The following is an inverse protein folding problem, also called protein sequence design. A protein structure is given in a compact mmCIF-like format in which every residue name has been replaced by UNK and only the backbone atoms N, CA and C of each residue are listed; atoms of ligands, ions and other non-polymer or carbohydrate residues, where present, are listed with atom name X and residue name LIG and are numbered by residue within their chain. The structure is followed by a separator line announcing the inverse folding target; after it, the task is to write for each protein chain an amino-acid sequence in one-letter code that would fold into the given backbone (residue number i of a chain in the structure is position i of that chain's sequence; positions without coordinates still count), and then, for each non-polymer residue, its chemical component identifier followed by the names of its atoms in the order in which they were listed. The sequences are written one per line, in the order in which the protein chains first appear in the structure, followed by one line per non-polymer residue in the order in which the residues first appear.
data_IF_175358786897
#
_entry.id   IF_175358786897
#
_cell.length_a   1.000
_cell.length_b   1.000
_cell.length_c   1.000
_cell.angle_alpha   90.00
_cell.angle_beta   90.00
_cell.angle_gamma   90.00
#
_symmetry.space_group_name_H-M   'P 1'
#
loop_
_entity.id
_entity.type
_entity.pdbx_description
1 polymer ?
#
# COMPACT_ATOMS: atom_id res chain seq x y z
N UNK A 1 -51.38 41.12 -52.26
CA UNK A 1 -50.17 41.16 -51.46
C UNK A 1 -49.82 40.92 -51.04
N UNK A 2 -48.43 40.40 -50.29
CA UNK A 2 -47.93 39.84 -49.25
C UNK A 2 -48.04 38.86 -48.54
N UNK A 3 -47.65 37.90 -48.96
CA UNK A 3 -47.37 36.47 -47.76
C UNK A 3 -45.63 37.34 -46.61
N UNK A 4 -46.14 36.45 -45.75
CA UNK A 4 -44.99 36.39 -44.80
C UNK A 4 -44.69 35.40 -44.15
N UNK A 5 -43.52 34.50 -43.72
CA UNK A 5 -43.46 33.43 -42.83
C UNK A 5 -43.41 33.70 -41.33
N UNK A 6 -44.03 32.69 -40.76
CA UNK A 6 -44.30 33.08 -39.18
C UNK A 6 -42.49 32.53 -38.93
N UNK A 7 -41.69 33.38 -38.11
CA UNK A 7 -40.38 33.29 -37.35
C UNK A 7 -40.61 32.66 -36.03
N UNK A 8 -40.51 31.95 -35.22
CA UNK A 8 -39.93 31.11 -34.08
C UNK A 8 -39.10 32.09 -33.45
N UNK A 9 -39.86 32.11 -31.53
CA UNK A 9 -38.55 32.81 -30.96
C UNK A 9 -37.65 32.55 -30.25
N UNK A 10 -36.45 32.79 -30.16
CA UNK A 10 -35.40 31.86 -29.51
C UNK A 10 -35.37 31.57 -28.55
N UNK A 11 -35.20 30.48 -27.49
CA UNK A 11 -35.30 29.71 -26.48
C UNK A 11 -34.16 30.95 -25.30
N UNK A 12 -35.36 30.59 -24.03
CA UNK A 12 -34.73 31.44 -22.77
C UNK A 12 -33.82 30.28 -21.98
N UNK A 13 -32.90 30.80 -21.49
CA UNK A 13 -31.73 30.44 -20.11
C UNK A 13 -32.40 30.15 -19.01
N UNK A 14 -32.59 29.18 -18.55
CA UNK A 14 -32.99 29.33 -17.10
C UNK A 14 -31.73 29.66 -15.91
N UNK A 15 -31.98 30.74 -15.28
CA UNK A 15 -31.24 31.11 -13.93
C UNK A 15 -30.73 30.36 -12.54
N UNK A 16 -29.99 30.35 -12.20
CA UNK A 16 -29.36 30.37 -11.02
C UNK A 16 -30.66 30.40 -9.78
N UNK A 17 -30.85 29.58 -8.57
CA UNK A 17 -30.94 30.01 -7.74
C UNK A 17 -30.28 30.18 -6.27
N UNK A 18 -29.53 31.31 -5.51
CA UNK A 18 -29.30 30.97 -4.20
C UNK A 18 -30.23 31.68 -3.03
N UNK A 19 -30.73 31.33 -2.08
CA UNK A 19 -29.95 30.90 -0.79
C UNK A 19 -30.67 30.34 0.51
N UNK A 20 -30.27 29.44 1.07
CA UNK A 20 -30.57 29.60 2.58
C UNK A 20 -30.76 28.34 3.80
N UNK A 21 -29.78 27.76 4.31
CA UNK A 21 -29.27 27.35 5.65
C UNK A 21 -30.32 26.33 6.54
N UNK A 22 -29.98 25.32 7.20
CA UNK A 22 -28.84 25.83 8.20
C UNK A 22 -27.56 24.92 8.39
N UNK A 23 -26.62 25.04 9.35
CA UNK A 23 -25.66 24.85 9.91
C UNK A 23 -26.03 23.15 10.53
N UNK A 24 -24.98 22.05 10.09
CA UNK A 24 -24.52 21.19 10.90
C UNK A 24 -23.36 21.17 11.05
N UNK A 25 -22.49 20.86 12.04
CA UNK A 25 -20.75 20.93 12.40
C UNK A 25 -20.54 19.37 11.81
N UNK A 26 -19.16 19.51 11.15
CA UNK A 26 -18.09 18.45 11.19
C UNK A 26 -18.84 17.12 10.46
N UNK A 27 -17.86 16.45 9.25
CA UNK A 27 -16.31 16.67 8.67
C UNK A 27 -16.57 15.94 7.36
N UNK A 28 -15.83 16.70 6.34
CA UNK A 28 -15.80 15.76 4.87
C UNK A 28 -14.65 15.20 5.12
N UNK A 29 -14.32 13.33 4.40
CA UNK A 29 -13.52 12.55 4.36
C UNK A 29 -12.68 13.49 2.44
N UNK A 30 -11.79 13.99 2.52
CA UNK A 30 -10.80 14.48 1.82
C UNK A 30 -9.98 13.25 0.84
N UNK A 31 -10.59 12.76 -0.08
CA UNK A 31 -9.98 12.59 -1.20
C UNK A 31 -8.71 13.45 -1.40
N UNK A 32 -7.25 12.42 -1.60
CA UNK A 32 -5.94 13.60 -1.99
C UNK A 32 -6.08 12.46 -3.07
N UNK A 33 -6.25 12.43 -4.25
CA UNK A 33 -5.86 12.42 -5.29
C UNK A 33 -6.22 12.47 -6.97
N UNK A 34 -5.59 14.01 -6.86
CA UNK A 34 -5.74 14.29 -8.32
C UNK A 34 -5.70 16.29 -8.25
N UNK A 35 -3.91 15.88 -8.30
CA UNK A 35 -3.75 17.18 -8.82
C UNK A 35 -2.09 17.14 -9.27
N UNK A 36 -2.30 16.67 -10.86
CA UNK A 36 -1.18 17.01 -11.91
C UNK A 36 -0.47 18.40 -11.79
N UNK A 37 0.56 18.77 -11.75
CA UNK A 37 1.14 19.85 -12.91
C UNK A 37 2.24 19.77 -13.59
N UNK A 38 2.72 20.14 -14.22
CA UNK A 38 3.28 20.06 -15.40
C UNK A 38 5.07 19.68 -15.38
N UNK A 39 5.50 18.40 -16.33
CA UNK A 39 7.12 18.57 -16.74
C UNK A 39 8.06 20.15 -16.55
N UNK A 40 8.78 20.05 -15.89
CA UNK A 40 10.20 20.84 -15.82
C UNK A 40 11.29 19.41 -15.26
N UNK A 41 11.98 19.00 -15.91
CA UNK A 41 13.24 18.56 -15.80
C UNK A 41 14.23 18.83 -14.48
N UNK A 42 14.67 17.62 -13.56
CA UNK A 42 16.22 18.06 -13.43
C UNK A 42 17.04 16.61 -13.27
N UNK A 43 18.11 16.73 -13.41
CA UNK A 43 18.90 15.68 -13.39
C UNK A 43 19.25 14.85 -11.99
N UNK A 44 18.98 13.75 -12.40
CA UNK A 44 19.97 12.51 -11.54
C UNK A 44 21.01 13.45 -10.80
N UNK A 45 21.41 13.13 -9.48
CA UNK A 45 22.50 11.88 -9.02
C UNK A 45 21.89 11.45 -7.83
N UNK A 46 21.88 9.82 -7.31
CA UNK A 46 21.93 9.71 -6.46
C UNK A 46 22.88 9.85 -5.33
N UNK A 47 22.83 9.97 -4.09
CA UNK A 47 23.42 8.77 -3.11
C UNK A 47 23.33 7.43 -1.90
N UNK A 48 23.25 6.70 -2.09
CA UNK A 48 23.26 5.92 -1.12
C UNK A 48 23.75 5.54 -0.04
N UNK A 49 23.18 6.57 1.09
CA UNK A 49 23.67 5.50 2.51
C UNK A 49 23.07 6.72 3.47
N UNK A 50 22.37 5.75 4.07
CA UNK A 50 21.58 5.99 5.87
C UNK A 50 21.05 4.85 6.24
N UNK A 51 22.20 3.62 6.93
CA UNK A 51 21.73 2.64 7.82
C UNK A 51 23.35 2.35 8.25
N UNK A 52 24.22 2.79 8.80
CA UNK A 52 25.41 2.96 9.83
C UNK A 52 25.34 3.67 11.08
N UNK A 53 24.98 3.34 12.30
CA UNK A 53 25.66 3.86 13.68
C UNK A 53 25.52 2.44 14.67
N UNK A 54 26.81 2.74 14.40
CA UNK A 54 27.19 1.75 15.82
C UNK A 54 27.48 2.61 16.77
N UNK A 55 27.54 2.79 18.37
CA UNK A 55 27.82 3.12 19.26
C UNK A 55 29.02 3.55 19.85
N UNK A 56 30.41 4.54 19.35
CA UNK A 56 31.36 4.30 19.67
C UNK A 56 31.81 5.50 21.11
N UNK A 57 32.28 4.59 21.82
CA UNK A 57 32.51 5.29 23.40
C UNK A 57 33.78 6.60 23.15
N UNK A 58 33.21 7.52 24.04
CA UNK A 58 34.26 8.63 24.05
C UNK A 58 35.34 8.11 25.17
N UNK A 59 36.83 8.34 25.09
CA UNK A 59 37.63 8.31 26.02
C UNK A 59 38.11 9.94 26.42
N UNK A 60 37.81 10.01 27.85
CA UNK A 60 38.26 11.46 28.44
C UNK A 60 38.16 11.48 29.86
N UNK A 61 39.01 11.30 30.67
CA UNK A 61 39.66 11.71 31.88
C UNK A 61 40.38 13.12 32.58
N UNK A 62 39.74 13.64 33.48
CA UNK A 62 40.29 14.67 33.76
C UNK A 62 40.63 14.12 35.17
N UNK A 63 42.56 14.47 35.93
CA UNK A 63 42.70 13.79 37.11
C UNK A 63 42.16 14.95 37.60
N UNK A 64 41.67 14.86 39.13
CA UNK A 64 41.13 15.61 40.61
C UNK A 64 41.90 14.38 41.32
N UNK A 65 43.04 14.72 41.80
CA UNK A 65 43.58 14.62 42.97
C UNK A 65 42.97 14.95 44.07
N UNK A 66 42.87 14.68 45.15
CA UNK A 66 42.29 14.60 46.93
C UNK A 66 42.89 13.83 47.90
N UNK A 67 43.25 13.93 48.16
CA UNK A 67 43.71 13.50 49.62
C UNK A 67 43.30 12.89 50.37
N UNK A 68 43.77 12.05 51.10
CA UNK A 68 43.13 10.63 52.01
C UNK A 68 43.92 11.37 53.08
N UNK A 69 42.83 11.15 54.26
CA UNK A 69 42.70 11.35 56.04
C UNK A 69 41.33 11.19 56.41
N UNK A 70 41.56 9.83 57.08
CA UNK A 70 40.26 9.64 58.40
C UNK A 70 40.66 10.44 59.88
N UNK A 71 39.31 10.27 60.37
CA UNK A 71 38.62 9.13 61.11
C UNK A 71 37.01 9.33 61.02
N UNK A 72 36.68 8.50 61.67
CA UNK A 72 35.62 7.85 62.47
C UNK A 72 34.01 7.05 62.71
N UNK A 73 34.23 6.28 63.58
CA UNK A 73 33.28 4.95 63.28
C UNK A 73 31.60 5.23 63.88
N UNK A 74 30.48 5.12 63.30
CA UNK A 74 29.02 4.85 63.63
C UNK A 74 28.13 4.94 64.94
N UNK A 75 26.86 5.03 65.19
CA UNK A 75 26.13 3.63 64.99
C UNK A 75 24.79 3.85 64.35
N UNK A 76 24.90 2.76 63.66
CA UNK A 76 23.48 2.17 63.36
C UNK A 76 22.03 2.41 63.73
N UNK A 77 21.69 2.95 62.74
CA UNK A 77 20.18 3.10 62.37
C UNK A 77 19.07 1.83 62.10
N UNK A 78 18.65 0.69 62.36
CA UNK A 78 17.80 -0.45 61.82
C UNK A 78 16.80 0.38 61.31
N UNK A 79 16.53 0.77 60.06
CA UNK A 79 15.47 0.29 59.49
C UNK A 79 14.82 -0.84 59.11
N UNK A 80 13.97 -1.56 59.33
CA UNK A 80 12.97 -2.28 59.66
C UNK A 80 12.40 -2.72 57.56
N UNK A 81 12.90 -3.42 57.16
CA UNK A 81 12.52 -3.60 56.27
C UNK A 81 11.15 -4.32 55.77
N UNK A 82 10.57 -2.81 55.59
CA UNK A 82 9.09 -3.15 54.85
C UNK A 82 8.90 -3.12 53.18
N UNK A 83 9.06 -4.51 53.20
CA UNK A 83 8.51 -5.32 51.59
C UNK A 83 7.70 -4.70 50.80
N UNK A 84 7.77 -3.56 50.55
CA UNK A 84 6.89 -3.07 49.55
C UNK A 84 7.53 -3.40 48.00
N UNK A 85 7.06 -4.08 47.37
CA UNK A 85 7.20 -4.63 46.25
C UNK A 85 6.99 -3.33 44.92
N UNK A 86 8.49 -2.79 44.82
CA UNK A 86 8.56 -2.01 44.54
C UNK A 86 8.33 -2.47 42.79
N UNK A 87 7.36 -2.38 42.12
CA UNK A 87 7.18 -2.84 40.68
C UNK A 87 7.98 -1.86 39.91
N UNK A 88 9.05 -2.41 38.76
CA UNK A 88 10.01 -1.21 38.49
C UNK A 88 9.30 -1.11 37.17
N UNK A 89 9.41 0.29 36.75
CA UNK A 89 8.74 1.11 35.66
C UNK A 89 8.84 0.08 34.22
N UNK A 90 9.94 -0.80 34.23
CA UNK A 90 10.24 -1.56 32.96
C UNK A 90 9.41 -2.62 32.84
N UNK A 91 8.72 -3.10 34.17
CA UNK A 91 7.85 -4.49 33.75
C UNK A 91 6.53 -4.21 33.31
N UNK A 92 5.95 -2.28 33.88
CA UNK A 92 4.45 -2.47 33.71
C UNK A 92 4.40 -1.66 32.01
N UNK A 93 5.92 -0.99 31.37
CA UNK A 93 6.04 -1.30 30.12
C UNK A 93 5.99 -2.50 29.16
N UNK A 94 6.65 -3.21 29.79
CA UNK A 94 7.21 -4.74 29.04
C UNK A 94 5.46 -5.50 29.16
N UNK A 95 5.11 -5.19 29.98
CA UNK A 95 3.03 -5.78 29.96
C UNK A 95 2.29 -4.90 29.03
N UNK A 96 2.52 -3.95 28.91
CA UNK A 96 1.72 -2.90 27.81
C UNK A 96 2.08 -3.53 26.73
N UNK A 97 3.25 -3.39 25.88
CA UNK A 97 4.12 -4.09 25.05
C UNK A 97 3.15 -4.83 24.33
N UNK A 98 3.32 -6.03 25.09
CA UNK A 98 3.01 -7.51 25.12
C UNK A 98 1.51 -7.25 25.03
N UNK A 99 0.32 -6.62 25.40
CA UNK A 99 -1.13 -6.88 25.35
C UNK A 99 -1.28 -5.96 24.01
N UNK A 100 -0.50 -5.17 23.53
CA UNK A 100 -0.63 -4.30 22.00
C UNK A 100 -0.27 -4.74 21.70
N UNK A 101 0.41 -6.02 21.18
CA UNK A 101 1.12 -7.30 20.38
C UNK A 101 0.45 -8.19 19.99
N UNK A 102 0.02 -8.78 21.40
CA UNK A 102 -1.52 -9.41 21.47
C UNK A 102 -2.53 -9.31 20.45
N UNK A 103 -3.37 -7.64 20.63
CA UNK A 103 -4.46 -6.97 20.06
C UNK A 103 -3.51 -6.38 18.29
N UNK A 104 -3.11 -6.34 18.18
CA UNK A 104 -2.31 -6.08 17.07
C UNK A 104 -2.53 -7.68 15.94
N UNK A 105 -1.68 -9.15 16.70
CA UNK A 105 -1.87 -10.47 16.09
C UNK A 105 -3.51 -10.61 16.10
N UNK A 106 -3.99 -10.33 16.78
CA UNK A 106 -5.65 -10.86 16.95
C UNK A 106 -6.39 -9.57 15.92
N UNK A 107 -5.78 -8.83 15.66
CA UNK A 107 -6.64 -7.60 14.48
C UNK A 107 -6.38 -8.23 13.57
N UNK A 108 -4.73 -8.70 12.85
CA UNK A 108 -4.52 -9.04 11.64
C UNK A 108 -5.09 -10.64 11.24
N UNK A 109 -5.33 -11.31 12.05
CA UNK A 109 -6.00 -12.61 12.16
C UNK A 109 -7.33 -12.12 11.71
N UNK A 110 -8.45 -11.40 12.49
CA UNK A 110 -9.73 -11.00 12.37
C UNK A 110 -9.57 -10.48 10.79
N UNK A 111 -9.15 -9.78 10.49
CA UNK A 111 -9.12 -8.90 8.79
C UNK A 111 -8.83 -10.26 7.72
N UNK A 112 -7.91 -10.99 8.07
CA UNK A 112 -7.71 -12.63 7.33
C UNK A 112 -8.97 -13.12 6.98
N UNK A 113 -9.27 -13.62 7.91
CA UNK A 113 -10.74 -14.07 8.46
C UNK A 113 -12.04 -13.50 7.70
N UNK A 114 -11.81 -12.11 7.68
CA UNK A 114 -12.99 -11.50 6.75
C UNK A 114 -12.30 -11.26 4.91
N UNK A 115 -11.58 -12.05 4.78
CA UNK A 115 -11.19 -11.69 3.39
C UNK A 115 -10.43 -10.78 2.83
N UNK A 116 -10.09 -9.84 4.31
CA UNK A 116 -10.12 -8.76 3.35
C UNK A 116 -8.24 -8.59 3.40
N UNK A 117 -7.61 -7.31 2.44
CA UNK A 117 -6.38 -6.91 2.13
C UNK A 117 -6.17 -6.60 3.63
N UNK A 118 -4.69 -6.84 4.11
CA UNK A 118 -4.32 -5.99 5.22
C UNK A 118 -2.83 -5.56 5.22
N UNK A 119 -3.33 -4.66 5.70
CA UNK A 119 -2.02 -3.22 5.53
C UNK A 119 -1.62 -3.22 7.52
N UNK A 120 -0.46 -2.63 7.37
CA UNK A 120 0.04 -2.07 8.92
C UNK A 120 -0.83 -1.16 9.68
N UNK A 121 -1.40 0.10 8.76
CA UNK A 121 -2.10 0.94 9.27
C UNK A 121 -3.54 0.49 9.83
N UNK A 122 -4.27 -0.37 8.74
CA UNK A 122 -5.72 -1.39 8.89
C UNK A 122 -5.32 -2.11 10.46
N UNK A 123 -4.27 -2.89 10.56
CA UNK A 123 -4.06 -3.16 11.66
C UNK A 123 -3.95 -2.61 13.28
N UNK A 124 -2.95 -1.36 12.85
CA UNK A 124 -3.09 -0.58 13.61
C UNK A 124 -3.91 -0.09 14.49
N UNK A 125 -4.92 0.77 14.05
CA UNK A 125 -6.11 1.09 13.51
C UNK A 125 -7.00 -0.09 14.59
N UNK A 126 -7.48 -1.55 14.22
CA UNK A 126 -7.89 -2.00 14.70
C UNK A 126 -7.51 -2.31 15.93
N UNK A 127 -6.34 -2.69 16.16
CA UNK A 127 -5.98 -3.09 17.65
C UNK A 127 -6.23 -1.69 18.41
N UNK A 128 -6.10 -0.17 17.93
CA UNK A 128 -5.99 0.59 19.19
C UNK A 128 -7.88 0.86 19.16
N UNK A 129 -8.72 0.29 18.70
CA UNK A 129 -10.14 0.18 18.88
C UNK A 129 -10.22 -1.09 19.61
N UNK A 130 -9.87 -1.98 19.90
CA UNK A 130 -9.93 -3.23 20.49
C UNK A 130 -9.39 -2.85 21.90
N UNK A 131 -8.40 -1.85 21.69
CA UNK A 131 -7.80 -1.27 22.83
C UNK A 131 -8.58 -0.10 23.89
N UNK A 132 -9.20 0.27 23.36
CA UNK A 132 -10.13 1.36 23.73
C UNK A 132 -8.86 2.32 23.68
N UNK A 133 -8.06 2.61 23.00
CA UNK A 133 -7.20 4.04 23.33
C UNK A 133 -7.18 4.93 22.19
N UNK A 134 -7.26 5.82 22.04
CA UNK A 134 -7.83 7.33 21.01
C UNK A 134 -6.48 7.40 19.96
N UNK A 135 -5.77 7.17 20.36
CA UNK A 135 -3.97 7.26 19.71
C UNK A 135 -3.33 6.48 19.75
N UNK A 136 -2.24 5.82 18.88
CA UNK A 136 -0.79 5.34 19.00
C UNK A 136 0.38 5.86 20.22
N UNK A 137 -0.13 7.20 19.94
CA UNK A 137 0.90 8.29 20.70
C UNK A 137 0.81 8.23 22.70
N UNK A 138 -0.43 7.75 22.80
CA UNK A 138 -1.32 7.50 24.06
C UNK A 138 -0.55 6.34 24.72
N UNK A 139 0.20 5.09 23.57
CA UNK A 139 0.85 4.33 24.30
C UNK A 139 2.22 4.30 25.06
N UNK A 140 3.10 5.50 24.26
CA UNK A 140 4.15 5.67 25.21
C UNK A 140 5.00 5.45 24.79
N UNK A 141 5.03 4.42 23.34
CA UNK A 141 6.08 3.51 22.58
C UNK A 141 5.73 3.40 21.14
N UNK A 142 6.94 3.30 20.09
CA UNK A 142 6.40 3.49 19.07
C UNK A 142 6.06 2.18 18.26
N UNK A 143 5.36 2.33 16.48
CA UNK A 143 5.16 1.26 15.96
C UNK A 143 5.55 -0.04 16.04
N UNK A 144 6.87 0.08 15.91
CA UNK A 144 7.94 -0.76 15.84
C UNK A 144 8.48 -1.36 17.06
N UNK A 145 8.16 -1.00 18.23
CA UNK A 145 8.30 -1.45 19.16
C UNK A 145 7.83 -2.51 19.64
N UNK A 146 6.33 -2.72 18.39
CA UNK A 146 5.08 -3.63 18.68
C UNK A 146 5.66 -5.11 17.47
N UNK A 147 6.19 -6.32 18.28
CA UNK A 147 7.06 -7.28 17.25
C UNK A 147 6.22 -7.40 16.00
N UNK A 148 4.60 -7.74 16.06
CA UNK A 148 4.23 -8.39 15.12
C UNK A 148 3.75 -7.24 14.36
N UNK A 149 3.24 -6.13 14.47
CA UNK A 149 3.10 -4.95 14.17
C UNK A 149 4.49 -4.43 12.57
N UNK A 150 5.09 -4.42 13.45
CA UNK A 150 6.98 -4.66 13.06
C UNK A 150 7.25 -5.51 12.16
N UNK A 151 7.28 -6.49 12.19
CA UNK A 151 7.05 -7.73 10.88
C UNK A 151 6.00 -7.17 9.76
N UNK A 152 4.58 -7.26 10.48
CA UNK A 152 4.03 -6.93 9.37
C UNK A 152 4.38 -5.55 8.24
N UNK A 153 4.89 -4.84 8.83
CA UNK A 153 5.49 -3.40 8.33
C UNK A 153 6.90 -3.71 7.41
N UNK A 154 7.74 -4.43 7.68
CA UNK A 154 8.44 -5.44 6.63
C UNK A 154 7.77 -6.06 6.22
N UNK A 155 7.43 -6.82 5.88
CA UNK A 155 6.70 -7.88 4.58
C UNK A 155 5.98 -6.82 3.68
N UNK A 156 4.99 -6.10 4.60
CA UNK A 156 3.92 -4.87 3.38
C UNK A 156 5.48 -4.68 2.48
N UNK A 157 6.22 -3.66 2.75
CA UNK A 157 7.05 -2.67 2.32
C UNK A 157 7.56 -3.71 1.05
N UNK A 158 8.18 -4.64 1.55
CA UNK A 158 8.89 -5.49 0.78
C UNK A 158 8.23 -6.35 -0.61
N UNK A 159 6.46 -6.33 -0.15
CA UNK A 159 6.05 -7.03 -1.19
C UNK A 159 5.28 -6.57 -2.57
N UNK A 160 5.31 -4.58 -1.60
CA UNK A 160 4.88 -3.68 -2.28
C UNK A 160 6.05 -3.52 -3.18
N UNK A 161 7.31 -3.46 -2.81
CA UNK A 161 8.34 -3.28 -3.37
C UNK A 161 8.74 -4.32 -4.46
N UNK A 162 8.41 -5.33 -4.41
CA UNK A 162 8.78 -6.85 -5.25
C UNK A 162 7.30 -6.19 -6.47
N UNK A 163 6.24 -6.11 -6.19
CA UNK A 163 4.90 -5.85 -6.87
C UNK A 163 5.51 -4.40 -8.16
N UNK A 164 5.75 -3.79 -7.47
CA UNK A 164 6.16 -2.74 -8.28
C UNK A 164 7.35 -2.64 -9.25
N UNK A 165 8.35 -3.67 -8.99
CA UNK A 165 9.57 -3.65 -9.89
C UNK A 165 9.09 -4.77 -10.66
N UNK A 166 8.23 -5.96 -10.77
CA UNK A 166 7.66 -7.08 -11.04
C UNK A 166 6.73 -5.98 -12.32
N UNK A 167 5.91 -5.14 -12.27
CA UNK A 167 5.14 -4.64 -13.13
C UNK A 167 6.26 -3.72 -14.29
N UNK A 168 6.50 -2.88 -13.01
CA UNK A 168 7.57 -2.16 -13.85
C UNK A 168 9.15 -2.65 -14.83
N UNK A 169 8.85 -3.58 -14.89
CA UNK A 169 10.08 -4.51 -16.04
C UNK A 169 9.56 -5.43 -17.14
N UNK A 170 8.29 -5.49 -16.74
CA UNK A 170 7.25 -6.74 -17.66
C UNK A 170 6.32 -5.49 -18.74
N UNK A 171 6.61 -6.05 -19.69
CA UNK A 171 5.20 -5.11 -20.47
C UNK A 171 4.12 -5.45 -20.47
N UNK A 172 4.18 -7.50 -20.95
CA UNK A 172 2.70 -8.21 -20.43
C UNK A 172 3.10 -9.39 -19.36
N UNK A 173 2.13 -9.44 -18.59
CA UNK A 173 2.15 -9.98 -17.22
C UNK A 173 1.01 -10.42 -16.57
N UNK A 174 0.54 -11.45 -15.37
CA UNK A 174 -0.95 -11.41 -14.83
C UNK A 174 -0.24 -11.28 -13.52
N UNK A 175 -1.47 -11.75 -12.72
CA UNK A 175 -1.96 -11.56 -11.29
C UNK A 175 -1.01 -13.40 -10.96
N UNK A 176 -1.73 -14.02 -11.51
CA UNK A 176 -0.99 -15.11 -11.53
C UNK A 176 0.31 -15.36 -11.45
N UNK A 177 0.57 -14.99 -12.29
CA UNK A 177 2.67 -15.39 -12.51
C UNK A 177 3.11 -13.96 -11.36
N UNK A 178 2.50 -13.44 -11.13
CA UNK A 178 3.06 -12.13 -9.95
C UNK A 178 3.00 -12.79 -8.50
N UNK A 179 1.99 -13.74 -8.26
CA UNK A 179 1.65 -14.62 -7.10
C UNK A 179 3.13 -15.49 -6.99
N UNK A 180 2.77 -16.62 -8.44
CA UNK A 180 4.10 -17.20 -8.47
C UNK A 180 5.27 -16.73 -7.82
N UNK A 181 5.71 -15.83 -8.26
CA UNK A 181 6.72 -15.42 -8.19
C UNK A 181 7.29 -14.44 -7.03
N UNK A 182 6.24 -14.32 -6.22
CA UNK A 182 6.35 -13.58 -5.20
C UNK A 182 6.57 -14.99 -4.15
N UNK A 183 5.18 -16.38 -4.00
CA UNK A 183 5.76 -17.31 -3.29
C UNK A 183 7.33 -17.81 -3.55
N UNK A 184 7.98 -17.41 -4.79
CA UNK A 184 8.46 -18.30 -4.85
C UNK A 184 10.03 -17.87 -4.33
N UNK A 185 9.92 -16.42 -4.19
CA UNK A 185 10.98 -14.87 -3.56
C UNK A 185 11.25 -15.60 -2.29
N UNK A 186 9.48 -15.34 -1.93
CA UNK A 186 9.27 -15.78 -0.41
C UNK A 186 9.91 -17.07 0.34
N UNK A 187 9.80 -18.23 -0.82
CA UNK A 187 9.77 -19.52 -0.18
C UNK A 187 8.04 -20.15 0.65
N UNK A 188 7.19 -19.45 0.11
CA UNK A 188 6.30 -20.45 0.74
C UNK A 188 5.43 -20.90 -0.52
N UNK A 189 4.34 -21.69 0.31
CA UNK A 189 3.70 -22.49 -1.05
C UNK A 189 2.13 -21.50 -1.62
N UNK A 190 1.71 -20.54 -0.84
CA UNK A 190 0.44 -19.66 -1.11
C UNK A 190 0.87 -17.74 -0.49
N UNK A 191 0.28 -17.18 -1.59
CA UNK A 191 0.45 -16.09 -0.69
C UNK A 191 0.11 -15.20 0.50
N UNK A 192 -0.87 -16.11 0.86
CA UNK A 192 -2.00 -15.66 1.84
C UNK A 192 -0.77 -16.05 3.44
N UNK A 193 0.50 -17.34 3.41
CA UNK A 193 0.94 -17.46 4.45
C UNK A 193 2.18 -15.78 4.63
N UNK A 194 1.71 -14.76 4.09
CA UNK A 194 2.43 -13.80 4.21
C UNK A 194 2.09 -13.21 5.44
N UNK A 195 -0.01 -13.39 5.41
CA UNK A 195 -1.10 -13.02 5.88
C UNK A 195 -1.28 -11.51 6.01
N UNK A 196 -0.89 -10.96 4.56
CA UNK A 196 -1.42 -9.98 3.84
C UNK A 196 -2.90 -9.81 3.75
N UNK A 197 -3.56 -10.88 3.39
CA UNK A 197 -4.79 -11.38 3.15
C UNK A 197 -4.70 -12.16 1.28
N UNK A 198 -5.45 -12.25 0.64
CA UNK A 198 -5.75 -12.67 -0.33
C UNK A 198 -4.67 -11.63 -1.27
N UNK A 199 -4.03 -12.11 -2.65
CA UNK A 199 -3.40 -11.47 -3.24
C UNK A 199 -4.38 -10.42 -4.45
N UNK A 200 -5.38 -10.69 -4.47
CA UNK A 200 -6.49 -10.17 -5.65
C UNK A 200 -7.24 -8.80 -4.93
N UNK A 201 -6.60 -8.99 -3.47
CA UNK A 201 -7.29 -7.68 -2.92
C UNK A 201 -5.93 -6.83 -2.63
N UNK A 202 -4.96 -6.80 -2.69
CA UNK A 202 -3.66 -6.45 -2.66
C UNK A 202 -4.20 -5.13 -3.28
N UNK A 203 -3.88 -4.02 -2.77
CA UNK A 203 -4.23 -2.31 -3.26
C UNK A 203 -3.20 -2.64 -4.42
N UNK A 204 -2.17 -2.60 -4.25
CA UNK A 204 -1.32 -2.70 -5.96
C UNK A 204 -1.73 -3.28 -6.70
N UNK A 205 -2.06 -4.34 -6.90
CA UNK A 205 -2.90 -5.12 -7.52
C UNK A 205 -4.37 -4.75 -8.41
N UNK A 206 -5.20 -4.64 -7.46
CA UNK A 206 -5.90 -3.88 -7.66
C UNK A 206 -5.47 -2.42 -8.88
N UNK A 207 -4.58 -2.01 -8.64
CA UNK A 207 -4.21 -0.53 -9.40
C UNK A 207 -3.69 -0.97 -10.63
N UNK A 208 -3.11 -1.97 -10.27
CA UNK A 208 -2.14 -2.54 -11.69
C UNK A 208 -2.46 -3.36 -12.71
N UNK A 209 -3.65 -3.96 -11.90
CA UNK A 209 -4.31 -5.07 -13.33
C UNK A 209 -6.12 -4.59 -13.18
N UNK A 210 -6.39 -3.44 -12.70
CA UNK A 210 -7.45 -2.99 -12.83
C UNK A 210 -8.73 -3.80 -12.14
N UNK A 211 -8.33 -4.90 -11.38
CA UNK A 211 -8.91 -6.45 -11.12
C UNK A 211 -10.45 -5.76 -10.13
N UNK A 212 -11.39 -6.17 -10.63
CA UNK A 212 -12.55 -5.97 -9.86
C UNK A 212 -12.40 -6.05 -8.00
N UNK A 213 -12.71 -5.25 -6.86
CA UNK A 213 -12.32 -5.23 -5.56
C UNK A 213 -13.29 -6.45 -5.02
N UNK A 214 -14.47 -7.06 -5.89
CA UNK A 214 -15.27 -8.09 -5.64
C UNK A 214 -14.91 -9.29 -6.53
N UNK A 215 -13.63 -9.71 -6.84
CA UNK A 215 -13.23 -10.76 -7.82
C UNK A 215 -12.33 -11.79 -6.46
N UNK A 216 -13.34 -12.41 -6.30
CA UNK A 216 -12.40 -13.80 -5.85
C UNK A 216 -11.56 -14.67 -6.03
N UNK A 217 -11.74 -14.79 -7.56
CA UNK A 217 -11.20 -15.92 -8.14
C UNK A 217 -10.52 -14.94 -9.54
N UNK A 218 -8.95 -14.99 -9.85
CA UNK A 218 -8.52 -14.56 -10.45
C UNK A 218 -8.35 -15.90 -11.78
N UNK A 219 -7.79 -15.41 -12.92
CA UNK A 219 -7.78 -16.20 -13.94
C UNK A 219 -6.27 -17.00 -13.90
N UNK A 220 -6.23 -18.18 -13.84
CA UNK A 220 -4.58 -18.40 -13.80
C UNK A 220 -4.26 -18.34 -15.18
N UNK A 221 -3.68 -17.52 -15.96
CA UNK A 221 -3.08 -17.41 -17.49
C UNK A 221 -1.39 -16.97 -17.15
N UNK A 222 -0.98 -17.53 -17.80
CA UNK A 222 0.88 -17.35 -18.37
C UNK A 222 0.74 -16.09 -18.92
N UNK A 223 2.18 -15.32 -18.65
CA UNK A 223 2.51 -14.79 -20.12
C UNK A 223 2.50 -15.22 -21.49
N UNK A 224 3.32 -16.33 -21.65
CA UNK A 224 3.16 -17.15 -22.29
C UNK A 224 1.66 -17.44 -23.48
N UNK A 225 1.04 -17.51 -22.68
CA UNK A 225 -0.73 -17.98 -23.08
C UNK A 225 -1.13 -16.75 -23.24
N UNK A 226 -0.75 -15.58 -22.71
CA UNK A 226 -1.81 -14.22 -23.51
C UNK A 226 -0.69 -14.23 -24.60
N UNK A 227 0.70 -14.27 -24.87
CA UNK A 227 1.53 -14.15 -26.36
C UNK A 227 0.73 -14.71 -27.45
N UNK A 228 0.43 -16.59 -26.77
CA UNK A 228 -0.15 -17.30 -27.85
C UNK A 228 -1.54 -16.77 -28.36
N UNK A 229 -2.66 -15.99 -27.35
CA UNK A 229 -3.72 -15.59 -27.68
C UNK A 229 -3.61 -14.28 -28.75
N UNK A 230 -2.78 -13.54 -28.53
CA UNK A 230 -2.30 -12.23 -28.92
C UNK A 230 -1.78 -12.90 -30.46
N UNK A 231 -1.50 -13.86 -30.63
CA UNK A 231 -1.26 -14.28 -32.25
C UNK A 231 -2.75 -14.65 -32.73
N UNK A 232 -3.45 -15.32 -32.28
CA UNK A 232 -4.34 -15.63 -32.58
C UNK A 232 -5.45 -14.72 -32.90
N UNK A 233 -5.48 -14.13 -31.70
CA UNK A 233 -6.21 -12.78 -32.05
C UNK A 233 -5.92 -11.87 -33.49
N UNK A 234 -4.73 -11.71 -33.60
CA UNK A 234 -4.33 -10.88 -34.81
C UNK A 234 -4.29 -11.51 -36.41
N UNK A 235 -4.26 -12.78 -35.77
CA UNK A 235 -4.57 -13.65 -37.65
C UNK A 235 -5.49 -14.23 -37.21
N UNK A 236 -6.66 -13.57 -36.41
CA UNK A 236 -8.64 -13.12 -36.87
C UNK A 236 -8.68 -11.68 -37.21
N UNK A 237 -8.13 -11.00 -37.07
CA UNK A 237 -8.20 -9.45 -37.10
C UNK A 237 -7.52 -9.37 -38.44
N UNK A 238 -8.74 -8.43 -39.28
CA UNK A 238 -7.96 -7.96 -40.77
C UNK A 238 -7.05 -6.78 -40.18
N UNK A 239 -7.72 -5.82 -39.27
CA UNK A 239 -6.80 -4.91 -38.93
C UNK A 239 -5.59 -4.77 -38.68
N UNK A 240 -4.41 -3.70 -38.73
CA UNK A 240 -3.50 -3.27 -38.16
C UNK A 240 -3.34 -2.67 -37.04
N UNK A 241 -4.62 -2.36 -36.04
CA UNK A 241 -4.46 -1.90 -34.93
C UNK A 241 -5.17 -3.02 -34.01
N UNK A 242 -4.55 -3.80 -33.49
CA UNK A 242 -4.91 -3.86 -32.14
C UNK A 242 -5.52 -3.71 -31.12
N UNK A 243 -6.82 -3.23 -30.87
CA UNK A 243 -7.12 -2.28 -29.74
C UNK A 243 -7.22 -3.01 -28.57
N UNK A 244 -6.44 -2.74 -27.22
CA UNK A 244 -6.44 -3.63 -26.20
C UNK A 244 -7.94 -4.38 -25.31
N UNK A 245 -8.77 -3.28 -25.47
CA UNK A 245 -10.25 -3.67 -25.12
C UNK A 245 -10.39 -4.73 -25.65
N UNK A 246 -10.78 -4.63 -27.40
CA UNK A 246 -10.75 -6.03 -28.19
C UNK A 246 -10.43 -6.67 -27.69
N UNK A 247 -8.90 -7.07 -27.26
CA UNK A 247 -8.23 -8.61 -27.32
C UNK A 247 -8.48 -8.75 -26.12
N UNK A 248 -8.78 -8.10 -25.00
CA UNK A 248 -9.20 -8.66 -23.42
C UNK A 248 -10.01 -9.12 -23.58
N UNK A 249 -11.36 -8.73 -24.29
CA UNK A 249 -12.59 -9.60 -24.70
C UNK A 249 -12.82 -10.44 -25.24
N UNK A 250 -11.71 -10.85 -26.26
CA UNK A 250 -11.63 -12.14 -26.67
C UNK A 250 -10.96 -13.13 -25.82
N UNK A 251 -10.19 -12.62 -25.09
CA UNK A 251 -9.47 -13.36 -23.97
C UNK A 251 -10.77 -13.99 -22.78
N UNK A 252 -11.11 -13.09 -22.35
CA UNK A 252 -12.71 -13.41 -21.68
C UNK A 252 -13.76 -14.35 -22.33
N UNK A 253 -13.81 -13.94 -23.29
CA UNK A 253 -15.01 -15.43 -24.47
C UNK A 253 -14.53 -16.30 -24.45
N UNK A 254 -12.88 -16.55 -24.79
CA UNK A 254 -12.01 -17.39 -25.05
C UNK A 254 -11.91 -18.22 -23.90
N UNK A 255 -11.80 -17.94 -22.96
CA UNK A 255 -11.56 -18.36 -21.14
C UNK A 255 -13.10 -18.91 -20.76
N UNK A 256 -13.97 -18.07 -21.29
CA UNK A 256 -15.65 -18.25 -20.53
C UNK A 256 -15.73 -17.47 -19.37
N UNK A 257 -15.14 -16.24 -19.00
CA UNK A 257 -14.84 -15.40 -17.92
C UNK A 257 -15.79 -14.32 -18.23
N UNK A 258 -16.83 -13.98 -17.27
CA UNK A 258 -17.69 -12.91 -17.31
C UNK A 258 -17.28 -11.44 -17.03
N UNK A 259 -15.84 -11.60 -17.35
CA UNK A 259 -16.11 -9.77 -18.29
C UNK A 259 -14.05 -9.87 -17.83
N UNK A 260 -13.17 -8.71 -18.41
CA UNK A 260 -12.05 -8.33 -17.83
C UNK A 260 -11.21 -7.84 -16.86
N UNK A 261 -12.21 -8.15 -16.25
CA UNK A 261 -11.50 -7.37 -14.78
C UNK A 261 -11.40 -8.73 -14.00
N UNK A 262 -11.86 -10.09 -14.25
CA UNK A 262 -11.23 -11.34 -13.52
C UNK A 262 -10.22 -11.67 -14.58
N UNK A 263 -9.65 -11.17 -15.51
CA UNK A 263 -8.80 -12.06 -16.21
C UNK A 263 -7.51 -11.57 -15.28
N UNK A 264 -7.45 -10.38 -14.73
CA UNK A 264 -5.74 -10.40 -13.77
C UNK A 264 -4.33 -10.21 -14.86
N UNK A 265 -5.06 -9.17 -15.95
CA UNK A 265 -3.67 -9.42 -17.04
C UNK A 265 -3.39 -7.74 -17.14
N UNK A 266 -2.42 -7.52 -17.17
CA UNK A 266 -1.83 -6.32 -17.77
C UNK A 266 -0.88 -5.98 -18.86
N UNK A 267 -1.19 -5.18 -20.12
CA UNK A 267 -0.33 -4.80 -20.96
C UNK A 267 -0.32 -3.58 -21.10
N UNK A 268 1.06 -3.24 -20.93
CA UNK A 268 2.19 -1.92 -21.11
C UNK A 268 1.72 -1.89 -22.98
N UNK A 269 1.04 -0.92 -23.43
CA UNK A 269 0.53 -0.68 -25.04
C UNK A 269 1.46 -1.54 -26.06
N UNK A 270 0.75 -2.10 -26.81
CA UNK A 270 1.22 -2.87 -27.72
C UNK A 270 2.26 -1.59 -28.78
N UNK A 271 3.69 -1.57 -28.63
CA UNK A 271 4.40 -1.07 -29.47
C UNK A 271 4.68 -1.17 -30.63
N UNK A 272 3.55 -1.29 -31.24
CA UNK A 272 3.37 -0.95 -32.79
C UNK A 272 3.55 0.55 -33.14
N UNK A 273 4.30 0.88 -33.27
CA UNK A 273 4.70 2.50 -33.44
C UNK A 273 4.24 2.47 -35.02
N UNK A 274 3.23 2.83 -35.68
CA UNK A 274 2.84 3.66 -36.82
C UNK A 274 3.94 4.60 -37.48
N UNK A 275 5.11 4.32 -37.74
CA UNK A 275 5.70 4.57 -38.41
C UNK A 275 5.02 6.02 -39.46
N UNK A 276 4.87 7.37 -38.65
CA UNK A 276 4.53 8.25 -39.47
C UNK A 276 5.29 8.40 -40.39
N UNK A 277 5.82 8.35 -41.81
CA UNK A 277 6.24 8.89 -42.82
C UNK A 277 6.29 10.32 -42.78
N UNK A 278 7.69 10.83 -42.37
CA UNK A 278 7.95 12.21 -42.83
C UNK A 278 7.99 12.18 -44.58
N UNK A 279 7.17 12.46 -44.97
CA UNK A 279 7.01 12.92 -46.43
C UNK A 279 7.60 14.38 -46.29
N UNK A 280 8.71 14.71 -46.74
CA UNK A 280 9.23 16.62 -46.72
C UNK A 280 10.62 15.85 -47.89
N UNK A 281 9.51 15.79 -49.10
CA UNK A 281 9.94 16.41 -50.26
C UNK A 281 9.47 17.55 -51.05
N UNK A 282 10.25 18.81 -50.84
CA UNK A 282 10.67 19.87 -52.26
C UNK A 282 11.90 20.55 -51.62
#
# INVERSE_FOLDING_TARGET
MDGRHWRWPPPQQPSQPSSSQPQNPNFPLQNVYSQTPAFTQPQNPFPYHLWQHTPNFPPNFPPQNSNVHPPNPNPSFSYKQQHQQISTPATHSQARAEKVDGAVAKARTDLIAAGESVSSWKVAQAALVALQVDSWGSLGFSMQQVPSLHSLMITEGKIDAFIHCFVGVRRITSVYELGVEICKDEGIGQFEELGLGPLARHPLVLHYFSVNVDTIDILKITTEEIILLLSQFRNLCSSKDVKLEEFLDFVAEKRSVAGKEKLGIRILHFGFGSDTKIDEGF
#
